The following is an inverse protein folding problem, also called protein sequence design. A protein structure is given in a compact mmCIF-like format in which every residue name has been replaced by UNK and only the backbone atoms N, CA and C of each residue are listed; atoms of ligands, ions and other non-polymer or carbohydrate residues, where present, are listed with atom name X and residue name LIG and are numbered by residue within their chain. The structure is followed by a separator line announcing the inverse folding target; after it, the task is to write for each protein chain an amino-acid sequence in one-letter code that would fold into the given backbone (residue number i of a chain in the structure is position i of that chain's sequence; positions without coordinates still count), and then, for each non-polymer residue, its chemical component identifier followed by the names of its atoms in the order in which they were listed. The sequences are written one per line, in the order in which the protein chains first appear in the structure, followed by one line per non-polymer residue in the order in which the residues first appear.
data_IF_170123346679
#
_entry.id   IF_170123346679
#
_cell.length_a   1.000
_cell.length_b   1.000
_cell.length_c   1.000
_cell.angle_alpha   90.00
_cell.angle_beta   90.00
_cell.angle_gamma   90.00
#
_symmetry.space_group_name_H-M   'P 1'
#
loop_
_entity.id
_entity.type
_entity.pdbx_description
1 polymer ?
#
# COMPACT_ATOMS: atom_id res chain seq x y z
N UNK A 1 -26.45 -8.49 -17.75
CA UNK A 1 -25.35 -9.66 -17.24
C UNK A 1 -24.83 -9.17 -15.65
N UNK A 2 -24.58 -10.27 -14.92
CA UNK A 2 -24.43 -9.71 -13.58
C UNK A 2 -22.99 -10.12 -13.42
N UNK A 3 -22.23 -8.96 -12.80
CA UNK A 3 -20.57 -8.89 -12.97
C UNK A 3 -20.22 -9.93 -11.75
N UNK A 4 -18.95 -10.44 -12.34
CA UNK A 4 -18.43 -11.93 -11.42
C UNK A 4 -16.60 -11.30 -11.76
N UNK A 5 -16.45 -10.77 -10.17
CA UNK A 5 -15.31 -10.01 -9.26
C UNK A 5 -14.71 -11.24 -9.25
N UNK A 6 -13.41 -11.14 -9.06
CA UNK A 6 -12.27 -11.91 -8.23
C UNK A 6 -11.57 -11.12 -7.73
N UNK A 7 -10.85 -12.01 -6.32
CA UNK A 7 -9.62 -11.09 -5.62
C UNK A 7 -8.78 -12.12 -5.53
N UNK A 8 -7.69 -12.24 -5.91
CA UNK A 8 -6.83 -13.01 -5.96
C UNK A 8 -5.79 -12.90 -4.56
N UNK A 9 -5.09 -13.39 -3.60
CA UNK A 9 -4.24 -12.97 -3.06
C UNK A 9 -2.81 -13.53 -2.17
N UNK A 10 -2.14 -13.97 -3.14
CA UNK A 10 -0.61 -14.45 -3.05
C UNK A 10 -0.38 -14.55 -1.01
N UNK A 11 -0.32 -16.16 -0.54
CA UNK A 11 -0.52 -16.52 0.70
C UNK A 11 0.90 -16.29 1.24
N UNK A 12 0.56 -15.33 2.06
CA UNK A 12 2.31 -14.92 2.85
C UNK A 12 3.12 -14.66 2.07
N UNK A 13 3.07 -14.38 0.75
CA UNK A 13 3.54 -13.52 -0.63
C UNK A 13 5.21 -13.63 -0.29
N UNK A 14 5.91 -12.62 0.39
CA UNK A 14 7.04 -12.58 0.73
C UNK A 14 7.95 -14.01 1.32
N UNK A 15 7.06 -14.36 2.34
CA UNK A 15 7.54 -15.46 3.19
C UNK A 15 7.30 -16.66 2.38
N UNK A 16 6.61 -16.79 1.23
CA UNK A 16 6.52 -18.08 0.54
C UNK A 16 7.48 -18.10 -0.41
N UNK A 17 7.69 -16.94 -1.09
CA UNK A 17 8.55 -16.80 -2.42
C UNK A 17 10.02 -16.85 -1.75
N UNK A 18 10.48 -16.23 -0.33
CA UNK A 18 11.83 -16.58 0.08
C UNK A 18 11.85 -18.53 0.39
N UNK A 19 10.81 -18.39 0.68
CA UNK A 19 10.69 -20.71 1.10
C UNK A 19 11.10 -21.17 -0.74
N UNK A 20 10.44 -20.73 -1.09
CA UNK A 20 10.22 -21.21 -3.08
C UNK A 20 12.21 -21.06 -3.49
N UNK A 21 12.44 -19.75 -3.11
CA UNK A 21 13.94 -19.86 -3.43
C UNK A 21 15.05 -20.37 -3.20
N UNK A 22 14.33 -20.28 -1.47
CA UNK A 22 15.45 -21.34 -0.37
C UNK A 22 14.74 -22.61 0.01
N UNK A 23 14.69 -23.98 -0.73
CA UNK A 23 14.12 -25.34 -0.07
C UNK A 23 13.62 -25.22 1.37
N UNK A 24 15.40 -25.06 1.80
CA UNK A 24 15.27 -25.51 3.45
C UNK A 24 14.39 -24.57 4.36
N UNK A 25 14.32 -23.61 4.30
CA UNK A 25 13.27 -22.92 4.81
C UNK A 25 11.94 -23.59 4.96
N UNK A 26 11.43 -24.50 3.96
CA UNK A 26 10.12 -24.63 4.15
C UNK A 26 10.12 -25.41 5.35
N UNK A 27 9.09 -25.25 6.43
CA UNK A 27 8.34 -25.72 7.40
C UNK A 27 8.83 -25.34 8.61
N UNK A 28 10.32 -24.33 8.92
CA UNK A 28 10.38 -23.15 9.41
C UNK A 28 9.99 -21.73 9.83
N UNK A 29 9.47 -21.81 10.94
CA UNK A 29 8.95 -20.42 11.59
C UNK A 29 9.94 -19.32 11.08
N UNK A 30 9.90 -18.71 10.11
CA UNK A 30 10.21 -17.48 9.74
C UNK A 30 9.66 -16.06 9.30
N UNK A 31 9.83 -14.86 9.85
CA UNK A 31 9.95 -13.56 9.05
C UNK A 31 10.41 -12.60 8.02
N UNK A 32 9.93 -12.68 6.84
CA UNK A 32 10.77 -11.33 6.33
C UNK A 32 10.48 -10.55 7.25
N UNK A 33 11.74 -9.43 7.55
CA UNK A 33 12.03 -8.28 8.22
C UNK A 33 12.86 -7.18 7.93
N UNK A 34 12.48 -5.88 8.10
CA UNK A 34 13.37 -4.78 8.08
C UNK A 34 14.82 -4.78 8.74
N UNK A 35 16.18 -4.32 8.46
CA UNK A 35 17.22 -4.76 9.62
C UNK A 35 17.10 -3.84 10.33
N UNK A 36 17.42 -4.24 11.85
CA UNK A 36 17.24 -4.39 12.98
C UNK A 36 18.17 -2.77 13.12
N UNK A 37 19.16 -3.10 12.52
CA UNK A 37 20.15 -1.84 12.58
C UNK A 37 19.90 -0.84 12.24
N UNK A 38 19.27 -0.47 11.27
CA UNK A 38 18.65 0.50 10.40
C UNK A 38 16.89 0.82 11.33
N UNK A 39 16.61 0.50 12.48
CA UNK A 39 15.73 0.86 13.24
C UNK A 39 14.84 0.38 12.14
N UNK A 40 14.81 -0.52 11.46
CA UNK A 40 13.10 -0.87 10.64
C UNK A 40 13.26 -2.04 10.48
N UNK A 41 12.98 -2.81 11.79
CA UNK A 41 12.95 -4.29 12.48
C UNK A 41 11.79 -4.69 13.05
N UNK A 42 10.81 -3.75 11.42
CA UNK A 42 9.34 -4.73 11.79
C UNK A 42 8.91 -5.63 10.82
N UNK A 43 8.34 -7.04 11.09
CA UNK A 43 7.56 -7.83 10.38
C UNK A 43 6.64 -7.54 9.08
N UNK A 44 7.42 -7.61 7.91
CA UNK A 44 7.09 -7.53 6.89
C UNK A 44 6.00 -8.76 6.80
N UNK A 45 6.00 -10.32 6.51
CA UNK A 45 5.55 -10.96 6.44
C UNK A 45 5.98 -12.13 6.84
N UNK A 46 5.45 -13.32 6.92
CA UNK A 46 5.72 -14.49 7.88
C UNK A 46 5.06 -15.47 6.97
N UNK A 47 5.92 -17.05 7.41
CA UNK A 47 5.26 -18.01 7.07
C UNK A 47 4.27 -18.91 7.83
N UNK A 48 3.52 -19.68 7.72
CA UNK A 48 2.46 -19.95 7.86
C UNK A 48 2.60 -21.02 9.48
N UNK A 49 3.78 -21.51 9.61
CA UNK A 49 4.48 -21.74 10.63
C UNK A 49 4.49 -20.46 11.75
N UNK A 50 5.21 -19.18 11.60
CA UNK A 50 4.97 -18.20 12.03
C UNK A 50 3.88 -17.54 12.34
N UNK A 51 3.06 -17.76 11.90
CA UNK A 51 2.05 -17.40 11.90
C UNK A 51 0.56 -17.88 13.36
N UNK A 52 1.06 -19.39 13.10
CA UNK A 52 0.41 -20.54 13.90
C UNK A 52 1.07 -20.04 15.45
N UNK A 53 2.55 -19.68 15.65
CA UNK A 53 2.78 -19.04 16.80
C UNK A 53 2.35 -17.95 17.41
N UNK A 54 1.54 -16.90 16.33
CA UNK A 54 0.69 -15.69 16.82
C UNK A 54 1.79 -14.36 16.63
N UNK A 55 2.63 -14.72 15.43
CA UNK A 55 3.88 -13.79 14.80
C UNK A 55 2.61 -13.14 14.20
N UNK A 56 2.49 -11.60 14.16
CA UNK A 56 1.57 -10.47 13.23
C UNK A 56 2.67 -9.08 12.48
N UNK A 57 2.03 -9.41 11.72
CA UNK A 57 2.81 -7.87 10.41
C UNK A 57 2.62 -7.22 11.22
N UNK A 58 3.77 -6.43 10.75
CA UNK A 58 3.89 -4.69 11.54
C UNK A 58 4.04 -4.49 13.07
N UNK A 59 4.67 -5.79 13.39
CA UNK A 59 5.36 -6.19 14.83
C UNK A 59 6.45 -5.83 14.75
N UNK A 60 7.57 -5.62 16.33
CA UNK A 60 8.60 -5.43 16.33
C UNK A 60 9.41 -6.61 16.14
N UNK A 61 10.60 -6.94 15.56
CA UNK A 61 11.19 -7.89 15.32
C UNK A 61 11.20 -8.97 17.35
N UNK A 62 11.37 -7.85 18.38
CA UNK A 62 11.98 -8.57 19.18
C UNK A 62 10.44 -8.99 19.95
N UNK A 63 9.52 -8.37 19.68
CA UNK A 63 7.87 -8.56 20.03
C UNK A 63 7.26 -9.87 19.08
N UNK A 64 7.59 -10.33 17.84
CA UNK A 64 8.12 -11.96 17.56
C UNK A 64 8.54 -12.67 18.19
N UNK A 65 9.71 -12.36 18.29
CA UNK A 65 10.94 -13.25 19.29
C UNK A 65 10.61 -13.81 20.32
N UNK A 66 9.38 -12.91 20.79
CA UNK A 66 9.15 -13.43 22.21
C UNK A 66 8.28 -14.45 22.46
N UNK A 67 7.11 -14.09 21.03
CA UNK A 67 6.65 -15.70 20.84
C UNK A 67 6.99 -16.38 20.43
N UNK A 68 7.89 -16.40 19.37
CA UNK A 68 8.28 -17.45 18.84
C UNK A 68 10.44 -17.47 18.70
N UNK A 69 10.29 -18.11 19.45
CA UNK A 69 12.04 -17.88 19.94
C UNK A 69 12.83 -18.43 18.93
N UNK A 70 12.94 -19.47 18.25
CA UNK A 70 13.24 -19.70 16.96
C UNK A 70 13.10 -19.56 15.43
N UNK A 71 11.96 -17.95 15.67
CA UNK A 71 11.75 -17.26 14.55
C UNK A 71 12.91 -16.96 13.37
N UNK A 72 12.83 -17.78 12.72
CA UNK A 72 14.26 -17.26 11.47
C UNK A 72 13.24 -15.81 10.81
N UNK A 73 15.23 -15.20 10.94
CA UNK A 73 14.79 -13.60 10.25
C UNK A 73 15.31 -13.86 9.30
N UNK A 74 14.74 -13.32 8.08
CA UNK A 74 15.23 -12.96 6.38
C UNK A 74 15.41 -11.90 6.06
N UNK A 75 16.32 -11.18 5.36
CA UNK A 75 15.77 -9.50 4.74
C UNK A 75 15.01 -9.86 3.65
N UNK A 76 14.28 -8.74 3.20
CA UNK A 76 13.34 -8.72 2.15
C UNK A 76 14.24 -8.84 0.70
N UNK A 77 13.71 -9.26 -0.33
CA UNK A 77 13.88 -9.32 -1.26
C UNK A 77 13.08 -9.03 -2.66
N UNK A 78 12.91 -7.69 -2.68
CA UNK A 78 11.86 -6.50 -3.64
C UNK A 78 12.14 -7.27 -4.93
N UNK A 79 13.05 -7.38 -5.18
CA UNK A 79 13.13 -7.07 -6.88
C UNK A 79 12.75 -8.75 -7.45
N UNK A 80 12.99 -10.07 -6.55
CA UNK A 80 12.08 -11.18 -6.64
C UNK A 80 10.15 -11.41 -6.62
N UNK A 81 10.17 -10.38 -4.82
CA UNK A 81 8.66 -10.48 -4.70
C UNK A 81 8.17 -9.44 -6.04
N UNK A 82 8.52 -8.43 -6.81
CA UNK A 82 7.75 -7.47 -7.89
C UNK A 82 7.57 -8.83 -9.15
N UNK A 83 8.85 -9.14 -9.54
CA UNK A 83 8.96 -10.59 -10.68
C UNK A 83 8.03 -11.77 -10.39
N UNK A 84 7.75 -12.01 -8.79
CA UNK A 84 6.84 -13.16 -8.68
C UNK A 84 5.53 -12.51 -9.41
N UNK A 85 5.27 -11.18 -9.06
CA UNK A 85 3.68 -10.19 -8.26
C UNK A 85 3.32 -10.54 -9.78
N UNK A 86 4.72 -9.67 -10.75
CA UNK A 86 4.20 -10.00 -12.31
C UNK A 86 4.00 -10.67 -12.88
N UNK A 87 4.53 -12.29 -12.57
CA UNK A 87 4.06 -13.88 -13.11
C UNK A 87 2.73 -14.19 -12.82
N UNK A 88 2.54 -13.65 -11.54
CA UNK A 88 0.94 -13.90 -11.02
C UNK A 88 -0.22 -13.05 -11.99
N UNK A 89 0.18 -11.80 -11.88
CA UNK A 89 -0.82 -10.59 -13.22
C UNK A 89 -0.36 -11.09 -14.86
N UNK A 90 0.66 -12.24 -15.19
CA UNK A 90 0.48 -12.20 -16.52
C UNK A 90 -0.68 -13.52 -16.89
N UNK A 91 -0.62 -14.58 -15.66
CA UNK A 91 -1.73 -15.62 -15.63
C UNK A 91 -2.89 -15.17 -15.70
N UNK A 92 -3.07 -14.19 -14.80
CA UNK A 92 -4.76 -13.54 -14.32
C UNK A 92 -4.84 -12.99 -16.04
N UNK A 93 -3.91 -12.11 -16.61
CA UNK A 93 -4.10 -11.90 -17.95
C UNK A 93 -4.80 -12.83 -19.11
N UNK A 94 -4.75 -13.65 -18.78
CA UNK A 94 -5.08 -15.02 -19.70
C UNK A 94 -6.67 -15.17 -19.76
N UNK A 95 -7.13 -14.59 -18.18
CA UNK A 95 -8.58 -14.70 -18.19
C UNK A 95 -9.24 -13.46 -18.59
N UNK A 96 -8.80 -12.07 -18.35
CA UNK A 96 -9.42 -10.91 -18.38
C UNK A 96 -8.09 -9.64 -19.07
N UNK A 97 -9.22 -9.06 -19.44
CA UNK A 97 -8.22 -7.45 -19.38
C UNK A 97 -7.96 -6.37 -18.46
N UNK A 98 -9.09 -6.76 -17.22
CA UNK A 98 -9.56 -6.35 -16.70
C UNK A 98 -8.61 -6.65 -15.14
N UNK A 99 -7.97 -6.54 -15.24
CA UNK A 99 -6.97 -6.94 -13.81
C UNK A 99 -5.75 -5.50 -13.43
N UNK A 100 -6.53 -5.52 -11.72
CA UNK A 100 -6.08 -4.43 -10.90
C UNK A 100 -5.52 -4.75 -10.03
N UNK A 101 -3.89 -4.04 -9.92
CA UNK A 101 -3.15 -4.48 -8.99
C UNK A 101 -3.95 -3.97 -7.75
N UNK A 102 -4.00 -4.40 -6.79
CA UNK A 102 -3.53 -3.76 -5.23
C UNK A 102 -2.48 -4.35 -4.16
N UNK A 103 -1.13 -3.22 -3.97
CA UNK A 103 -0.13 -3.90 -3.64
C UNK A 103 0.40 -4.70 -4.42
N UNK A 104 1.51 -5.70 -4.00
CA UNK A 104 2.91 -6.24 -4.76
C UNK A 104 1.53 -7.83 -4.97
N UNK A 105 0.94 -7.95 -3.77
CA UNK A 105 0.64 -9.40 -3.84
C UNK A 105 -0.48 -9.67 -4.00
N UNK A 106 -1.56 -8.43 -4.26
CA UNK A 106 -3.02 -8.66 -4.57
C UNK A 106 -3.47 -8.20 -5.87
N UNK A 107 -4.79 -8.59 -6.57
CA UNK A 107 -5.25 -7.66 -7.76
C UNK A 107 -7.20 -8.33 -7.63
N UNK A 108 -7.59 -7.30 -7.97
CA UNK A 108 -8.81 -7.47 -8.91
C UNK A 108 -8.69 -8.16 -9.96
N UNK A 109 -9.89 -8.97 -10.46
CA UNK A 109 -9.75 -9.34 -11.91
C UNK A 109 -11.72 -9.44 -12.19
N UNK A 110 -12.34 -8.36 -13.23
CA UNK A 110 -13.71 -8.99 -14.03
C UNK A 110 -13.41 -9.21 -14.92
N UNK A 111 -14.51 -10.73 -14.46
CA UNK A 111 -14.35 -12.22 -15.09
C UNK A 111 -15.71 -12.19 -16.03
N UNK A 112 -16.48 -11.12 -15.57
CA UNK A 112 -17.96 -11.12 -16.50
C UNK A 112 -18.11 -11.61 -17.86
N UNK A 113 -17.04 -10.86 -18.48
CA UNK A 113 -17.17 -11.06 -19.93
C UNK A 113 -16.56 -12.40 -20.14
N UNK A 114 -15.99 -12.93 -19.36
CA UNK A 114 -15.08 -14.72 -19.90
C UNK A 114 -15.39 -15.39 -19.66
N UNK A 115 -16.82 -15.22 -19.09
CA UNK A 115 -17.65 -16.63 -18.17
C UNK A 115 -17.97 -17.74 -19.39
N UNK A 116 -18.09 -16.96 -20.40
CA UNK A 116 -18.66 -17.79 -21.76
C UNK A 116 -17.19 -18.96 -22.60
N UNK A 117 -16.26 -18.28 -22.08
CA UNK A 117 -14.82 -19.03 -22.31
C UNK A 117 -14.80 -20.24 -21.29
N UNK A 118 -14.49 -19.57 -19.99
CA UNK A 118 -14.06 -20.20 -18.71
C UNK A 118 -14.82 -20.97 -18.09
N UNK A 119 -16.00 -20.83 -17.99
CA UNK A 119 -16.94 -21.35 -16.81
C UNK A 119 -17.54 -20.28 -16.01
N UNK A 120 -17.97 -20.54 -15.14
CA UNK A 120 -18.63 -19.72 -14.19
C UNK A 120 -17.40 -19.14 -13.47
N UNK A 121 -17.34 -18.21 -12.58
CA UNK A 121 -16.35 -17.31 -11.77
C UNK A 121 -15.61 -17.81 -10.43
N UNK A 122 -16.34 -19.16 -10.33
CA UNK A 122 -15.63 -20.13 -8.58
C UNK A 122 -14.82 -21.24 -10.21
N UNK A 123 -14.97 -21.76 -10.94
CA UNK A 123 -14.27 -22.51 -11.66
C UNK A 123 -13.03 -21.77 -12.65
N UNK A 124 -13.05 -20.22 -13.40
CA UNK A 124 -12.17 -19.53 -12.82
C UNK A 124 -10.89 -19.43 -12.06
N UNK A 125 -11.70 -19.01 -10.94
CA UNK A 125 -11.07 -19.03 -9.33
C UNK A 125 -10.12 -20.20 -9.12
N UNK A 126 -10.61 -21.51 -9.45
CA UNK A 126 -9.87 -22.21 -9.06
C UNK A 126 -9.11 -22.56 -10.25
N UNK A 127 -9.03 -22.50 -11.47
CA UNK A 127 -8.08 -22.81 -12.21
C UNK A 127 -6.63 -21.65 -11.91
N UNK A 128 -7.42 -20.37 -12.28
CA UNK A 128 -6.48 -19.71 -11.38
C UNK A 128 -5.37 -19.45 -10.07
N UNK A 129 -6.28 -20.23 -9.01
CA UNK A 129 -5.86 -20.99 -8.21
C UNK A 129 -4.51 -22.39 -8.46
N UNK A 130 -5.17 -23.18 -8.84
CA UNK A 130 -4.34 -24.33 -9.20
C UNK A 130 -3.13 -23.91 -10.41
N UNK A 131 -3.01 -23.21 -11.64
CA UNK A 131 -2.18 -22.50 -12.34
C UNK A 131 -0.77 -21.92 -11.42
N UNK A 132 -1.29 -21.03 -10.45
CA UNK A 132 -0.55 -19.99 -9.70
C UNK A 132 0.36 -21.31 -9.11
N UNK A 133 -0.19 -22.28 -8.10
CA UNK A 133 0.65 -23.15 -7.43
C UNK A 133 1.02 -23.84 -8.57
N UNK A 134 0.83 -24.43 -9.45
CA UNK A 134 1.92 -25.58 -10.62
C UNK A 134 3.13 -24.63 -11.05
N UNK A 135 2.84 -23.37 -11.95
CA UNK A 135 3.47 -22.79 -12.67
C UNK A 135 4.55 -21.64 -11.50
N UNK A 136 4.32 -21.62 -10.41
CA UNK A 136 4.76 -20.01 -9.66
C UNK A 136 5.27 -20.79 -8.29
N UNK A 137 5.03 -22.32 -8.17
CA UNK A 137 5.18 -23.00 -6.82
C UNK A 137 4.76 -22.20 -5.07
N UNK A 138 4.06 -21.01 -5.54
CA UNK A 138 3.28 -20.58 -4.44
C UNK A 138 1.62 -20.71 -4.51
N UNK A 139 0.86 -20.37 -3.15
CA UNK A 139 -0.42 -19.97 -3.29
C UNK A 139 -1.06 -19.33 -2.87
N UNK A 140 -2.85 -18.89 -3.59
CA UNK A 140 -3.24 -17.61 -3.49
C UNK A 140 -4.32 -18.31 -3.33
N UNK A 141 -4.89 -17.32 -2.14
CA UNK A 141 -6.63 -17.09 -1.74
C UNK A 141 -7.28 -16.50 -3.06
N UNK A 142 -8.70 -16.75 -3.25
CA UNK A 142 -9.43 -16.25 -4.20
C UNK A 142 -10.46 -16.06 -3.64
N UNK A 143 -11.35 -14.72 -3.37
CA UNK A 143 -12.42 -14.29 -3.24
C UNK A 143 -13.79 -14.13 -4.27
N UNK A 144 -14.61 -14.63 -4.84
CA UNK A 144 -15.08 -14.73 -6.08
C UNK A 144 -16.71 -14.05 -5.54
N UNK A 145 -17.37 -12.85 -6.28
CA UNK A 145 -18.37 -11.87 -5.77
C UNK A 145 -18.92 -11.24 -6.74
N UNK A 146 -19.65 -10.59 -6.86
CA UNK A 146 -20.68 -9.18 -7.70
C UNK A 146 -20.03 -7.71 -7.03
N UNK A 147 -18.96 -7.63 -6.55
CA UNK A 147 -18.79 -6.29 -6.85
C UNK A 147 -16.86 -6.46 -5.86
N UNK A 148 -16.04 -5.67 -5.82
CA UNK A 148 -14.77 -5.74 -5.52
C UNK A 148 -14.35 -5.82 -3.83
N UNK A 149 -15.19 -5.47 -3.17
CA UNK A 149 -15.25 -5.39 -1.63
C UNK A 149 -15.85 -6.83 -0.98
N UNK A 150 -16.61 -7.40 -1.79
CA UNK A 150 -16.90 -8.60 -1.30
C UNK A 150 -15.95 -9.69 -2.03
N UNK A 151 -15.35 -9.28 -3.16
CA UNK A 151 -14.46 -10.34 -3.46
C UNK A 151 -13.04 -10.40 -2.59
N UNK A 152 -12.58 -9.06 -2.66
CA UNK A 152 -11.75 -9.26 -1.54
C UNK A 152 -11.94 -9.61 0.05
N UNK A 153 -13.20 -9.29 0.52
CA UNK A 153 -13.40 -10.23 1.79
C UNK A 153 -13.44 -11.90 1.46
N UNK A 154 -14.23 -12.27 0.31
CA UNK A 154 -13.97 -13.94 0.37
C UNK A 154 -12.69 -14.06 0.29
N UNK A 155 -11.75 -13.44 -0.44
CA UNK A 155 -10.45 -13.72 -0.03
C UNK A 155 -9.55 -14.16 0.82
N UNK A 156 -9.89 -13.33 1.87
CA UNK A 156 -9.76 -13.28 3.42
C UNK A 156 -10.18 -14.50 4.17
N UNK A 157 -11.49 -14.57 3.81
CA UNK A 157 -12.29 -15.74 5.48
C UNK A 157 -11.34 -16.91 4.76
N UNK A 158 -11.29 -17.46 3.95
CA UNK A 158 -10.46 -18.92 4.31
C UNK A 158 -8.76 -19.08 3.56
N UNK A 159 -8.37 -18.85 4.32
CA UNK A 159 -6.66 -18.68 4.18
C UNK A 159 -5.55 -19.92 4.96
N UNK A 160 -4.50 -20.82 3.81
CA UNK A 160 -4.32 -20.37 2.77
C UNK A 160 -5.17 -21.57 1.81
N UNK A 161 -4.61 -21.58 0.46
CA UNK A 161 -5.10 -22.11 -1.04
C UNK A 161 -6.06 -22.47 -0.85
N UNK A 162 -7.62 -21.59 -0.67
CA UNK A 162 -8.53 -21.62 -1.29
C UNK A 162 -9.49 -20.73 -2.06
N UNK A 163 -10.60 -20.71 -2.23
CA UNK A 163 -11.68 -20.13 -3.10
C UNK A 163 -12.80 -20.08 -1.84
N UNK A 164 -13.13 -19.19 -2.40
CA UNK A 164 -14.54 -18.35 -0.96
C UNK A 164 -15.68 -18.15 -2.14
N UNK A 165 -16.38 -18.22 -2.58
CA UNK A 165 -17.76 -17.28 -3.65
C UNK A 165 -18.53 -16.29 -2.23
N UNK A 166 -19.05 -15.22 -2.35
CA UNK A 166 -20.12 -14.25 -1.98
C UNK A 166 -20.87 -14.57 -3.00
N UNK A 167 -22.25 -15.11 -3.31
CA UNK A 167 -22.91 -14.47 -3.96
C UNK A 167 -24.35 -13.43 -3.33
N UNK A 168 -24.99 -12.54 -4.29
CA UNK A 168 -25.80 -11.79 -3.88
C UNK A 168 -26.29 -12.32 -3.41
N UNK A 169 -27.44 -13.45 -3.34
CA UNK A 169 -28.38 -14.54 -2.63
C UNK A 169 -28.27 -14.48 -1.01
N UNK A 170 -26.73 -14.58 -0.78
CA UNK A 170 -26.46 -15.34 0.36
C UNK A 170 -25.11 -14.34 1.35
N UNK A 171 -24.91 -13.24 0.90
CA UNK A 171 -23.75 -12.66 1.30
C UNK A 171 -24.42 -12.27 2.83
N UNK A 172 -25.88 -12.19 2.54
CA UNK A 172 -26.52 -11.06 3.86
C UNK A 172 -25.64 -12.00 5.46
N UNK A 173 -26.48 -13.74 5.20
CA UNK A 173 -26.00 -14.80 6.00
C UNK A 173 -24.38 -14.79 6.07
N UNK A 174 -23.53 -15.08 5.21
CA UNK A 174 -22.07 -15.13 5.14
C UNK A 174 -21.19 -14.30 5.85
N UNK A 175 -21.92 -12.51 5.21
CA UNK A 175 -21.10 -11.57 5.72
C UNK A 175 -21.35 -10.58 7.04
N UNK A 176 -22.74 -10.65 7.31
CA UNK A 176 -23.51 -9.69 8.22
C UNK A 176 -22.61 -9.98 9.59
N UNK A 177 -22.63 -11.00 9.86
CA UNK A 177 -21.81 -11.42 11.38
C UNK A 177 -20.77 -11.17 11.51
N UNK A 178 -20.19 -10.91 10.70
CA UNK A 178 -18.70 -10.57 10.69
C UNK A 178 -18.03 -9.78 11.53
N UNK A 179 -16.83 -9.31 12.43
CA UNK A 179 -16.71 -8.03 12.59
C UNK A 179 -16.01 -6.89 11.90
N UNK A 180 -16.87 -6.17 12.43
CA UNK A 180 -16.47 -4.86 11.13
C UNK A 180 -15.14 -4.61 10.51
N UNK A 181 -13.64 -4.71 11.36
CA UNK A 181 -12.68 -4.63 10.93
C UNK A 181 -12.59 -5.68 9.67
N UNK A 182 -12.80 -6.70 9.47
CA UNK A 182 -12.83 -7.59 8.42
C UNK A 182 -13.56 -6.62 6.78
N UNK A 183 -14.13 -5.64 7.10
CA UNK A 183 -14.76 -5.07 5.99
C UNK A 183 -13.92 -3.83 5.32
N UNK A 184 -13.35 -3.95 4.13
CA UNK A 184 -12.36 -2.88 3.57
C UNK A 184 -12.39 -1.25 4.10
N UNK A 185 -11.47 -0.65 4.48
CA UNK A 185 -11.49 0.80 4.50
C UNK A 185 -12.44 0.81 6.55
N UNK A 186 -12.05 -0.57 6.72
CA UNK A 186 -12.65 -0.21 8.34
C UNK A 186 -11.08 -0.72 9.45
N UNK A 187 -10.35 0.79 9.17
CA UNK A 187 -9.11 0.68 10.12
C UNK A 187 -9.97 0.86 11.66
N UNK A 188 -8.39 0.93 12.74
CA UNK A 188 -8.85 1.11 14.19
C UNK A 188 -9.82 2.46 14.32
N UNK A 189 -9.42 3.50 13.65
CA UNK A 189 -9.87 4.91 13.99
C UNK A 189 -11.17 4.45 13.32
N UNK A 190 -11.90 3.96 12.57
CA UNK A 190 -13.16 3.82 11.92
C UNK A 190 -14.05 3.04 12.93
N UNK A 191 -13.08 1.64 13.29
CA UNK A 191 -13.76 0.81 14.17
C UNK A 191 -14.06 1.08 15.92
N UNK A 192 -13.25 2.27 16.08
CA UNK A 192 -13.37 3.28 17.87
C UNK A 192 -14.50 3.93 17.40
N UNK A 193 -14.31 4.43 16.40
CA UNK A 193 -15.82 5.61 16.27
C UNK A 193 -17.55 4.50 16.16
N UNK A 194 -17.10 3.46 15.40
CA UNK A 194 -18.29 2.72 14.86
C UNK A 194 -18.71 2.04 15.90
N UNK A 195 -17.65 1.57 16.85
CA UNK A 195 -18.00 0.72 18.27
C UNK A 195 -19.02 1.75 19.44
N UNK A 196 -18.67 3.07 19.05
CA UNK A 196 -19.25 4.59 19.97
C UNK A 196 -20.54 4.70 19.88
N UNK A 197 -21.05 4.23 18.79
CA UNK A 197 -22.16 4.19 18.00
C UNK A 197 -23.30 2.45 18.20
N UNK A 198 -22.35 2.02 19.24
CA UNK A 198 -23.04 0.45 19.28
C UNK A 198 -22.68 -0.65 18.31
N UNK A 199 -22.20 -0.58 16.96
CA UNK A 199 -22.10 -1.19 16.08
C UNK A 199 -20.79 -1.68 15.40
N UNK A 200 -20.90 -2.82 16.12
CA UNK A 200 -19.69 -4.15 16.48
C UNK A 200 -19.62 -4.98 14.93
N UNK A 201 -20.30 -5.44 13.74
CA UNK A 201 -20.72 -6.08 13.00
C UNK A 201 -20.82 -6.01 11.51
N UNK A 202 -20.66 -5.90 10.71
CA UNK A 202 -20.73 -5.48 9.27
C UNK A 202 -22.24 -5.48 8.92
N UNK A 203 -23.17 -6.35 9.57
CA UNK A 203 -24.80 -6.15 9.87
C UNK A 203 -25.34 -4.72 10.73
N UNK A 204 -24.79 -4.71 11.80
CA UNK A 204 -25.02 -3.30 12.27
C UNK A 204 -25.02 -1.95 11.65
N UNK A 205 -23.55 -2.11 10.68
CA UNK A 205 -23.25 -1.00 9.78
C UNK A 205 -24.40 -1.05 9.37
N UNK A 206 -24.67 -2.33 8.18
CA UNK A 206 -25.77 -2.12 7.19
C UNK A 206 -27.03 -1.80 7.34
N UNK A 207 -27.63 -2.28 8.84
CA UNK A 207 -28.86 -1.90 9.64
C UNK A 207 -28.72 -0.45 10.23
N UNK A 208 -27.71 0.56 10.02
CA UNK A 208 -27.28 1.25 10.47
C UNK A 208 -27.98 2.87 9.75
N UNK A 209 -28.48 3.49 10.57
CA UNK A 209 -28.76 5.19 10.08
C UNK A 209 -27.96 5.91 9.62
N UNK A 210 -28.02 5.82 7.82
CA UNK A 210 -27.00 6.48 7.00
C UNK A 210 -26.88 7.90 7.26
N UNK A 211 -28.03 8.91 7.85
CA UNK A 211 -27.91 10.15 8.14
C UNK A 211 -26.45 10.08 9.62
N UNK A 212 -27.21 9.36 10.15
CA UNK A 212 -26.25 9.66 11.25
C UNK A 212 -24.65 9.20 11.91
N UNK A 213 -24.60 7.93 10.71
CA UNK A 213 -22.89 7.51 9.78
C UNK A 213 -22.62 8.84 9.26
N UNK A 214 -23.10 9.29 8.41
CA UNK A 214 -22.52 10.38 7.93
C UNK A 214 -22.19 11.65 8.50
N UNK A 215 -22.66 12.04 9.73
CA UNK A 215 -23.34 13.27 10.72
C UNK A 215 -21.56 12.65 11.58
N UNK A 216 -21.51 11.58 11.88
CA UNK A 216 -20.04 11.15 12.81
C UNK A 216 -18.73 11.02 11.67
N UNK A 217 -19.14 10.12 11.01
CA UNK A 217 -18.05 9.90 10.09
C UNK A 217 -17.45 10.43 8.81
N UNK A 218 -18.32 11.37 8.74
CA UNK A 218 -18.38 11.67 6.80
C UNK A 218 -18.45 10.77 5.98
N UNK A 219 -18.38 11.17 4.68
CA UNK A 219 -18.66 10.65 3.29
C UNK A 219 -18.26 9.12 3.49
N UNK A 220 -16.79 9.20 4.06
CA UNK A 220 -16.19 7.50 4.27
C UNK A 220 -17.28 6.75 4.79
N UNK A 221 -17.62 6.94 5.86
CA UNK A 221 -18.62 6.58 6.49
C UNK A 221 -19.93 6.09 5.75
N UNK A 222 -20.52 7.00 4.77
CA UNK A 222 -21.23 6.32 3.94
C UNK A 222 -20.94 5.72 2.92
N UNK A 223 -19.94 5.49 2.05
CA UNK A 223 -18.99 4.54 1.67
C UNK A 223 -19.10 3.19 2.30
N UNK A 224 -18.43 3.10 3.78
CA UNK A 224 -18.44 1.53 4.57
C UNK A 224 -19.70 1.25 4.51
N UNK A 225 -21.04 2.09 4.70
CA UNK A 225 -22.76 1.79 4.82
C UNK A 225 -23.01 1.26 3.45
N UNK A 226 -22.77 1.57 2.55
CA UNK A 226 -22.72 0.92 1.29
C UNK A 226 -22.47 -0.20 0.95
N UNK A 227 -21.07 -0.20 1.39
CA UNK A 227 -20.78 -1.83 1.23
C UNK A 227 -21.10 -2.42 1.73
N UNK A 228 -21.52 -2.26 3.21
CA UNK A 228 -22.17 -3.07 3.95
C UNK A 228 -23.38 -3.93 3.79
N UNK A 229 -23.61 -2.82 2.68
CA UNK A 229 -25.08 -2.95 1.91
C UNK A 229 -24.63 -3.80 0.17
N UNK A 230 -23.60 -4.41 0.03
CA UNK A 230 -23.21 -4.78 -0.77
C UNK A 230 -23.36 -3.79 -2.19
N UNK A 231 -23.38 -2.62 -2.44
CA UNK A 231 -23.63 -1.40 -3.22
C UNK A 231 -21.49 -0.40 -3.27
N UNK A 232 -21.33 -1.62 -3.82
CA UNK A 232 -19.93 -0.84 -4.89
C UNK A 232 -20.21 -1.52 -6.08
N UNK A 233 -19.90 -0.11 -6.79
CA UNK A 233 -20.25 -0.73 -8.62
C UNK A 233 -18.77 0.24 -9.20
N UNK A 234 -17.87 0.55 -8.25
CA UNK A 234 -16.16 0.37 -8.46
C UNK A 234 -15.82 -0.56 -10.02
N UNK A 235 -15.62 -0.07 -10.65
CA UNK A 235 -14.96 -0.88 -11.97
C UNK A 235 -13.60 -1.29 -11.87
N UNK A 236 -13.33 -2.68 -12.31
CA UNK A 236 -11.82 -3.23 -12.48
C UNK A 236 -11.19 -2.35 -12.91
N UNK A 237 -9.92 -1.89 -13.32
CA UNK A 237 -9.39 -0.91 -13.92
C UNK A 237 -8.55 -2.34 -15.01
N UNK A 238 -8.69 -1.31 -16.56
CA UNK A 238 -7.72 -2.10 -17.35
C UNK A 238 -6.71 -1.93 -17.54
N UNK A 239 -5.49 -3.31 -17.60
CA UNK A 239 -4.35 -3.71 -18.49
C UNK A 239 -3.72 -2.18 -18.31
N UNK A 240 -3.86 -1.47 -19.33
CA UNK A 240 -3.08 -0.34 -19.81
C UNK A 240 -3.28 0.72 -18.70
N UNK A 241 -4.46 0.64 -18.13
CA UNK A 241 -4.56 1.82 -17.01
C UNK A 241 -3.64 2.09 -16.10
N UNK A 242 -3.09 3.62 -16.14
CA UNK A 242 -2.55 3.78 -15.49
C UNK A 242 -1.91 5.26 -14.02
N UNK A 243 -2.88 4.92 -13.05
CA UNK A 243 -2.90 6.34 -12.44
C UNK A 243 -1.78 7.18 -12.31
N UNK A 244 -2.63 8.85 -12.59
CA UNK A 244 -1.63 9.39 -12.79
C UNK A 244 -0.25 9.65 -11.19
N UNK A 245 0.56 10.27 -11.47
CA UNK A 245 1.62 10.25 -10.26
C UNK A 245 1.05 11.91 -9.54
N UNK A 246 0.37 11.36 -8.05
CA UNK A 246 0.09 12.88 -7.52
C UNK A 246 1.53 13.27 -6.86
N UNK A 247 2.58 13.08 -6.40
CA UNK A 247 3.27 12.99 -5.60
C UNK A 247 4.81 11.86 -5.72
N UNK A 248 5.84 12.57 -5.59
CA UNK A 248 7.29 11.38 -5.46
C UNK A 248 7.78 11.56 -4.42
N UNK A 249 8.33 11.00 -3.75
CA UNK A 249 8.70 11.23 -1.64
C UNK A 249 9.21 10.28 -1.61
N UNK A 250 10.52 10.50 -0.72
CA UNK A 250 11.70 9.42 -0.27
C UNK A 250 11.68 10.12 1.85
N UNK A 251 11.47 8.92 1.99
CA UNK A 251 12.06 9.50 3.57
C UNK A 251 12.85 8.04 4.32
N UNK A 252 13.63 8.82 5.25
CA UNK A 252 14.36 7.30 5.83
C UNK A 252 13.92 8.03 7.65
N UNK A 253 14.16 6.27 8.23
CA UNK A 253 14.33 6.67 10.03
C UNK A 253 15.56 6.05 9.96
N UNK A 254 16.67 7.65 10.57
CA UNK A 254 18.19 7.34 11.04
C UNK A 254 18.50 6.39 11.73
N UNK A 255 19.34 5.92 11.87
CA UNK A 255 19.92 4.81 12.78
C UNK A 255 20.61 5.68 14.02
N UNK A 256 20.53 6.83 13.98
CA UNK A 256 20.69 7.70 15.08
C UNK A 256 19.78 8.70 14.77
N UNK A 257 19.57 9.46 16.38
CA UNK A 257 18.33 10.75 16.20
C UNK A 257 19.36 11.63 15.94
N UNK A 258 19.05 12.99 15.02
CA UNK A 258 19.71 13.64 14.76
C UNK A 258 19.35 15.27 15.70
N UNK A 259 20.56 15.88 16.01
CA UNK A 259 20.75 16.74 16.77
C UNK A 259 20.74 18.09 16.50
N UNK A 260 21.45 17.97 15.28
CA UNK A 260 21.42 19.62 14.71
C UNK A 260 20.71 19.63 13.22
N UNK A 261 21.12 21.06 12.36
CA UNK A 261 20.82 21.50 11.33
C UNK A 261 21.59 20.68 10.14
N UNK A 262 22.97 20.68 10.40
CA UNK A 262 23.56 19.91 9.36
C UNK A 262 23.45 18.97 9.39
N UNK A 263 23.06 17.55 10.07
CA UNK A 263 22.90 16.61 10.04
C UNK A 263 21.29 16.12 8.85
N UNK A 264 20.53 17.59 9.55
CA UNK A 264 19.27 17.26 8.72
C UNK A 264 19.52 17.92 7.03
N UNK A 265 20.34 19.01 7.11
CA UNK A 265 20.52 18.84 5.03
C UNK A 265 20.88 17.90 4.67
N UNK A 266 22.20 17.30 5.55
CA UNK A 266 22.73 16.07 4.86
C UNK A 266 22.04 14.89 4.45
N UNK A 267 21.21 14.72 5.21
CA UNK A 267 20.03 13.68 5.41
C UNK A 267 18.74 14.15 4.13
N UNK A 268 18.76 15.49 3.76
CA UNK A 268 17.58 16.14 2.72
C UNK A 268 18.50 15.91 1.59
N UNK A 269 19.93 15.83 1.48
CA UNK A 269 20.70 15.87 0.16
C UNK A 269 20.59 14.95 -0.48
N UNK A 270 20.50 13.60 0.58
CA UNK A 270 20.73 11.94 -0.04
C UNK A 270 19.31 11.19 -0.41
N UNK A 271 18.52 11.79 0.48
CA UNK A 271 16.69 11.50 -0.22
C UNK A 271 16.72 12.58 -1.26
N UNK A 272 16.73 13.88 -1.46
CA UNK A 272 16.54 14.72 -2.77
C UNK A 272 16.83 14.21 -4.04
N UNK A 273 18.59 13.38 -3.86
CA UNK A 273 18.86 12.44 -5.15
C UNK A 273 17.83 11.57 -5.81
N UNK A 274 17.06 10.47 -4.92
CA UNK A 274 16.43 9.31 -4.80
C UNK A 274 15.04 10.57 -5.58
N UNK A 275 14.60 11.40 -4.62
CA UNK A 275 13.51 12.06 -5.43
C UNK A 275 13.66 12.38 -6.85
N UNK A 276 14.86 13.17 -7.24
CA UNK A 276 15.36 13.75 -8.48
C UNK A 276 15.34 12.48 -9.32
N UNK A 277 15.84 11.43 -8.97
CA UNK A 277 15.82 10.23 -9.73
C UNK A 277 14.57 9.56 -10.28
N UNK A 278 13.30 9.82 -9.04
CA UNK A 278 12.28 9.16 -9.23
C UNK A 278 11.65 10.10 -10.58
N UNK A 279 11.57 11.54 -10.09
CA UNK A 279 11.02 12.44 -10.79
C UNK A 279 11.24 12.60 -12.23
N UNK A 280 12.67 11.88 -12.89
CA UNK A 280 13.20 11.96 -14.47
C UNK A 280 12.68 10.30 -14.64
N UNK A 281 12.42 9.61 -14.06
CA UNK A 281 11.84 8.52 -14.61
C UNK A 281 10.68 8.43 -15.09
N UNK A 282 9.69 9.16 -13.85
CA UNK A 282 8.37 9.57 -14.58
C UNK A 282 8.00 10.59 -15.44
N UNK A 283 9.18 11.87 -15.68
CA UNK A 283 9.25 12.59 -16.82
C UNK A 283 8.11 13.79 -15.79
N UNK A 284 8.56 14.22 -14.79
CA UNK A 284 8.10 15.37 -14.36
C UNK A 284 8.91 16.36 -13.29
N UNK A 285 8.61 17.19 -13.45
CA UNK A 285 9.38 18.34 -12.56
C UNK A 285 8.34 18.91 -11.21
N UNK A 286 9.01 18.87 -10.40
CA UNK A 286 8.31 19.58 -8.77
C UNK A 286 8.21 21.00 -9.05
N UNK A 287 6.86 21.05 -8.78
CA UNK A 287 6.25 22.34 -8.37
C UNK A 287 5.84 23.09 -7.12
N UNK A 288 6.49 21.49 -6.26
CA UNK A 288 5.79 22.62 -4.62
C UNK A 288 6.97 20.82 -3.76
N UNK A 289 7.62 21.55 -2.86
CA UNK A 289 8.19 20.50 -1.44
C UNK A 289 7.44 20.57 -0.24
N UNK A 290 7.32 19.16 0.05
CA UNK A 290 7.01 18.77 1.12
C UNK A 290 8.08 17.71 2.15
N UNK A 291 7.87 18.41 3.38
CA UNK A 291 8.42 18.08 4.44
C UNK A 291 8.12 17.20 5.41
N UNK A 292 8.38 15.96 5.64
CA UNK A 292 7.38 15.63 7.34
C UNK A 292 8.57 15.19 8.05
N UNK A 293 8.58 15.96 9.17
CA UNK A 293 9.70 15.67 10.45
C UNK A 293 8.95 14.97 11.37
N UNK A 294 9.98 13.64 12.01
CA UNK A 294 9.04 12.73 12.99
C UNK A 294 10.38 12.82 14.20
N UNK A 295 9.91 13.66 15.43
CA UNK A 295 10.98 13.64 16.46
C UNK A 295 11.09 11.65 17.04
N UNK A 296 11.75 11.67 18.02
CA UNK A 296 12.22 10.66 18.66
C UNK A 296 10.93 10.19 19.91
N UNK A 297 9.92 11.35 20.10
CA UNK A 297 8.65 10.92 21.16
C UNK A 297 7.71 10.73 20.04
N UNK A 298 8.24 10.71 18.54
CA UNK A 298 7.34 9.72 17.58
C UNK A 298 6.16 10.40 17.23
N UNK A 299 6.33 12.40 17.76
CA UNK A 299 5.56 13.33 17.31
C UNK A 299 6.21 13.80 15.72
N UNK A 300 5.22 13.85 15.14
CA UNK A 300 5.14 14.19 13.44
C UNK A 300 4.74 15.35 13.25
N UNK A 301 5.29 16.23 12.39
CA UNK A 301 4.82 17.38 11.57
C UNK A 301 5.35 17.66 10.27
N UNK A 302 4.60 18.41 9.75
CA UNK A 302 4.11 17.93 8.09
C UNK A 302 4.36 19.16 7.47
N UNK A 303 4.95 19.86 6.76
CA UNK A 303 5.03 21.28 6.16
C UNK A 303 5.44 21.34 4.62
N UNK A 304 4.99 22.18 3.86
CA UNK A 304 4.80 22.35 2.62
C UNK A 304 4.86 23.59 1.73
N UNK A 305 6.02 23.84 0.57
CA UNK A 305 5.56 25.39 -0.07
C UNK A 305 5.43 24.65 -1.62
N UNK A 306 5.21 25.86 -2.53
CA UNK A 306 5.26 25.86 -3.47
C UNK A 306 7.16 26.65 -4.20
N UNK A 307 7.26 25.97 -4.71
CA UNK A 307 8.55 25.79 -5.29
C UNK A 307 8.71 27.40 -6.61
N UNK A 308 9.74 28.39 -6.42
CA UNK A 308 9.53 29.54 -6.89
C UNK A 308 9.67 29.24 -8.61
N UNK A 309 10.61 28.20 -9.07
CA UNK A 309 10.72 27.56 -10.58
C UNK A 309 10.38 25.98 -10.64
N UNK A 310 10.05 25.41 -10.97
CA UNK A 310 9.54 23.45 -11.21
C UNK A 310 10.81 23.31 -11.57
N UNK A 311 11.14 22.40 -10.63
CA UNK A 311 12.74 21.67 -10.90
C UNK A 311 12.79 20.24 -10.70
N UNK A 312 13.69 19.38 -11.17
CA UNK A 312 14.12 18.03 -11.14
C UNK A 312 15.71 17.81 -10.12
N UNK A 313 16.12 19.14 -9.85
CA UNK A 313 17.51 19.35 -9.61
C UNK A 313 17.35 18.56 -7.96
N UNK A 314 18.65 17.62 -7.95
CA UNK A 314 18.75 17.07 -6.52
C UNK A 314 19.12 18.61 -5.37
N UNK A 315 20.03 19.33 -5.87
CA UNK A 315 20.47 20.36 -4.99
C UNK A 315 19.55 21.14 -4.49
N UNK A 316 18.99 21.46 -5.76
CA UNK A 316 17.56 23.03 -5.59
C UNK A 316 16.30 22.26 -4.64
N UNK A 317 16.18 21.00 -5.17
CA UNK A 317 14.88 19.88 -3.45
C UNK A 317 15.72 19.93 -2.57
N UNK A 318 16.83 19.99 -2.22
CA UNK A 318 17.04 19.52 -1.06
C UNK A 318 17.21 21.01 -0.18
N UNK A 319 17.40 22.03 -0.93
CA UNK A 319 17.82 23.29 -0.74
C UNK A 319 16.76 24.10 -0.07
N UNK A 320 15.73 23.95 -1.29
CA UNK A 320 13.86 24.21 -0.72
C UNK A 320 13.73 23.19 0.82
N UNK A 321 13.94 22.19 0.50
CA UNK A 321 13.38 21.55 1.52
C UNK A 321 13.94 21.83 3.00
N UNK A 322 15.56 22.49 2.82
CA UNK A 322 15.73 23.03 4.09
C UNK A 322 15.62 24.15 4.37
N UNK A 323 15.38 25.15 3.62
CA UNK A 323 14.46 26.41 3.86
C UNK A 323 13.96 26.45 4.38
N UNK A 324 12.42 25.25 4.11
CA UNK A 324 11.60 25.07 4.41
C UNK A 324 11.49 24.38 5.98
N UNK A 325 12.16 23.68 6.43
CA UNK A 325 12.15 23.20 7.70
C UNK A 325 13.04 24.10 8.52
N UNK A 326 14.06 24.90 8.09
CA UNK A 326 14.63 26.17 9.05
C UNK A 326 13.99 27.40 9.47
N UNK A 327 12.72 27.45 8.36
CA UNK A 327 11.55 28.29 8.30
C UNK A 327 10.65 27.91 9.56
N UNK A 328 10.45 26.50 9.59
CA UNK A 328 8.48 26.14 9.88
C UNK A 328 9.16 25.40 11.44
N UNK A 329 10.19 24.56 11.53
CA UNK A 329 10.82 23.49 12.36
C UNK A 329 11.28 24.32 13.72
N UNK A 330 11.17 24.12 14.94
CA UNK A 330 11.64 24.97 16.50
C UNK A 330 11.87 23.32 16.91
N UNK A 331 13.29 23.30 17.01
CA UNK A 331 14.01 22.23 17.62
C UNK A 331 12.81 22.12 18.98
N UNK A 332 12.27 21.18 19.31
CA UNK A 332 11.67 20.94 20.56
C UNK A 332 12.46 19.38 21.34
N UNK A 333 13.03 18.39 20.00
CA UNK A 333 13.09 17.07 20.90
C UNK A 333 14.15 16.68 19.44
N UNK A 334 15.30 15.61 19.42
CA UNK A 334 16.05 14.69 18.58
C UNK A 334 14.98 14.59 17.46
N UNK A 335 16.12 14.68 15.79
CA UNK A 335 14.66 13.98 15.12
C UNK A 335 15.28 12.70 14.72
N UNK A 336 13.85 11.96 14.61
CA UNK A 336 14.01 10.11 14.34
C UNK A 336 14.03 9.76 12.92
N UNK A 337 13.51 10.72 11.94
CA UNK A 337 12.75 10.52 10.77
C UNK A 337 12.54 11.94 10.12
N UNK A 338 12.90 11.57 8.52
CA UNK A 338 12.60 12.60 7.61
C UNK A 338 12.20 12.42 6.68
N UNK A 339 11.28 13.07 5.93
CA UNK A 339 10.64 12.60 4.68
C UNK A 339 10.88 14.03 3.68
N UNK A 340 10.86 13.69 2.36
CA UNK A 340 10.99 14.65 1.39
C UNK A 340 10.25 14.48 0.40
N UNK A 341 9.39 15.28 -0.01
CA UNK A 341 8.46 14.81 -0.93
C UNK A 341 8.05 16.19 -2.38
N UNK A 342 8.27 16.09 -3.47
CA UNK A 342 7.83 16.56 -4.38
C UNK A 342 6.76 16.35 -4.81
N UNK A 343 5.41 17.81 -5.00
CA UNK A 343 4.25 18.04 -4.96
C UNK A 343 3.73 18.74 -6.09
N UNK A 344 2.36 18.98 -6.39
CA UNK A 344 2.10 19.57 -7.58
C UNK A 344 2.69 19.38 -8.72
N UNK A 345 2.95 18.43 -9.48
CA UNK A 345 4.09 17.73 -10.13
C UNK A 345 3.74 18.62 -11.37
N UNK A 346 4.19 18.45 -12.76
CA UNK A 346 4.30 19.12 -13.72
C UNK A 346 5.02 18.52 -14.75
N UNK A 347 4.76 18.08 -15.79
CA UNK A 347 4.69 17.13 -16.75
C UNK A 347 6.34 18.00 -17.84
N UNK A 348 7.20 17.11 -17.81
CA UNK A 348 8.41 17.84 -18.21
C UNK A 348 7.81 18.36 -19.32
N UNK A 349 7.26 18.24 -19.98
CA UNK A 349 6.84 18.05 -21.85
C UNK A 349 5.57 19.65 -21.81
N UNK A 350 5.38 20.44 -20.54
CA UNK A 350 4.30 21.22 -20.33
C UNK A 350 5.14 22.34 -19.87
N UNK A 351 5.03 23.31 -20.76
CA UNK A 351 5.95 24.68 -20.56
C UNK A 351 5.53 25.27 -19.08
N UNK A 352 6.43 25.39 -18.68
CA UNK A 352 5.83 26.30 -16.97
C UNK A 352 5.91 27.63 -17.25
N UNK A 353 5.36 28.39 -16.82
CA UNK A 353 4.97 30.11 -16.70
C UNK A 353 5.75 30.22 -15.71
N UNK A 354 6.45 30.85 -16.78
CA UNK A 354 8.27 32.01 -16.24
C UNK A 354 7.48 33.21 -15.29
N UNK A 355 7.95 34.18 -14.51
CA UNK A 355 7.34 34.93 -14.03
C UNK A 355 8.28 36.30 -14.39
N UNK A 356 7.94 37.09 -14.45
CA UNK A 356 8.79 38.73 -15.34
C UNK A 356 9.98 38.99 -14.02
N UNK A 357 9.74 38.78 -12.60
CA UNK A 357 9.62 39.40 -11.93
C UNK A 357 11.15 39.11 -11.38
N UNK A 358 11.44 37.17 -11.97
CA UNK A 358 12.55 36.32 -11.21
C UNK A 358 13.29 36.38 -12.17
N UNK A 359 14.65 36.35 -12.06
CA UNK A 359 16.20 35.77 -12.98
C UNK A 359 16.44 34.39 -13.22
N UNK A 360 15.64 33.53 -14.39
CA UNK A 360 16.07 32.38 -14.73
C UNK A 360 17.01 31.85 -15.13
N UNK A 361 17.59 32.78 -15.87
CA UNK A 361 19.27 32.68 -16.28
C UNK A 361 20.08 31.75 -15.26
N UNK A 362 19.77 32.57 -13.96
CA UNK A 362 20.70 31.91 -12.80
C UNK A 362 19.87 30.08 -12.41
N UNK A 363 18.57 30.19 -12.84
CA UNK A 363 18.24 29.12 -12.06
C UNK A 363 18.19 27.60 -13.01
N UNK A 364 18.52 27.91 -14.52
CA UNK A 364 18.32 27.32 -15.33
C UNK A 364 19.93 26.35 -15.90
N UNK A 365 20.78 27.69 -15.04
CA UNK A 365 22.48 27.39 -14.84
C UNK A 365 22.35 25.96 -14.15
N UNK A 366 21.73 25.98 -13.19
CA UNK A 366 21.66 25.38 -11.54
C UNK A 366 20.90 24.09 -12.30
N UNK A 367 20.30 24.17 -12.76
CA UNK A 367 19.74 22.33 -13.22
C UNK A 367 20.43 21.92 -14.28
N UNK A 368 21.62 22.41 -15.15
CA UNK A 368 22.42 21.79 -15.86
C UNK A 368 23.70 20.87 -14.87
N UNK A 369 23.73 21.60 -13.43
CA UNK A 369 25.00 20.78 -12.93
C UNK A 369 24.18 19.79 -11.80
#
# INVERSE_FOLDING_TARGET
MERVILHADMNNCYASIETKLNPKLKGIPLAVCGRREDRHGIVLAKSQEAKVLGVKTGEAIWEAQLKCPNLLIVPPNYDEYLKHSRWARDIYYDYSNQVEPYGIDECWLDVSGSIHLFGKGKDIAEEIRSRIKKELGITVSIGVSFNKIFAKLGSDMKKPDAVTEIAREDFKEKIWNLPLEELLGVGKAFKKKLNRLMIFTIGDLARGDPDLIRMKLGINGVYLWNYANGRDYSSVTDRDYRDPVKSVGRGITTTEDLENNLEVYRVFRELSFGVSKALRSYGYLAGGIQISVKNNNLFSKQYQRQISYPSLSSTILAEEAYDLFLEKYSWESPIRALTIRAINLIGEKNGSQLSFYEDYSKLIKREKV
#
